data_IF_468322415623
#
_entry.id   IF_468322415623
#
_cell.length_a   1.000
_cell.length_b   1.000
_cell.length_c   1.000
_cell.angle_alpha   90.00
_cell.angle_beta   90.00
_cell.angle_gamma   90.00
#
_symmetry.space_group_name_H-M   'P 1'
#
loop_
_entity.id
_entity.type
_entity.pdbx_description
1 polymer ?
#
# COMPACT_ATOMS: atom_id res chain seq x y z
N UNK A 1 6.76 -2.83 -30.74
CA UNK A 1 7.14 -2.01 -31.79
C UNK A 1 7.52 -3.17 -33.04
N UNK A 2 6.36 -3.80 -33.95
CA UNK A 2 7.17 -4.53 -35.18
C UNK A 2 7.69 -4.28 -36.52
N UNK A 3 9.19 -3.98 -35.86
CA UNK A 3 9.96 -3.78 -36.74
C UNK A 3 10.09 -4.77 -38.05
N UNK A 4 9.61 -5.30 -38.95
CA UNK A 4 9.72 -6.48 -39.35
C UNK A 4 8.92 -6.28 -40.94
N UNK A 5 10.08 -5.25 -42.17
CA UNK A 5 9.24 -4.96 -43.32
C UNK A 5 10.04 -6.02 -43.74
N UNK A 6 9.56 -7.32 -44.42
CA UNK A 6 10.35 -8.43 -45.03
C UNK A 6 9.88 -7.42 -46.43
N UNK A 7 10.88 -7.06 -46.54
CA UNK A 7 11.06 -6.39 -48.74
C UNK A 7 10.79 -8.19 -49.48
N UNK A 8 9.15 -8.12 -49.37
CA UNK A 8 9.31 -9.35 -50.61
C UNK A 8 9.89 -8.72 -52.02
N UNK A 9 11.50 -9.44 -51.94
CA UNK A 9 11.91 -9.05 -53.58
C UNK A 9 10.47 -9.37 -54.61
N UNK A 10 10.17 -7.97 -55.64
CA UNK A 10 9.02 -7.99 -56.26
C UNK A 10 9.48 -9.29 -57.20
N UNK A 11 8.40 -10.30 -57.40
CA UNK A 11 8.89 -11.09 -58.66
C UNK A 11 9.43 -11.10 -59.73
N UNK A 12 10.46 -11.13 -59.91
CA UNK A 12 11.16 -10.74 -61.76
C UNK A 12 10.08 -11.24 -62.58
N UNK A 13 8.92 -12.47 -62.49
CA UNK A 13 8.55 -12.84 -63.40
C UNK A 13 6.79 -11.98 -63.75
N UNK A 14 6.52 -10.80 -63.12
CA UNK A 14 5.43 -9.81 -63.28
C UNK A 14 5.84 -8.80 -64.05
N UNK A 15 7.20 -9.23 -64.65
CA UNK A 15 7.73 -7.94 -65.54
C UNK A 15 7.58 -8.36 -67.07
N UNK A 16 7.89 -9.84 -66.51
CA UNK A 16 8.39 -10.80 -68.53
C UNK A 16 6.44 -10.37 -69.74
N UNK A 17 5.60 -10.25 -68.93
CA UNK A 17 4.35 -10.54 -69.54
C UNK A 17 4.19 -8.57 -70.32
N UNK A 18 4.45 -8.15 -69.55
CA UNK A 18 4.57 -6.76 -70.06
C UNK A 18 5.43 -6.46 -71.17
N UNK A 19 6.57 -7.22 -71.30
CA UNK A 19 8.03 -6.65 -71.99
C UNK A 19 8.17 -7.09 -73.03
N UNK A 20 7.12 -8.39 -72.92
CA UNK A 20 6.88 -9.29 -74.15
C UNK A 20 6.15 -9.00 -74.96
N UNK A 21 4.38 -8.31 -74.77
CA UNK A 21 3.94 -7.51 -75.41
C UNK A 21 4.59 -6.37 -76.37
N UNK A 22 5.13 -5.79 -75.41
CA UNK A 22 6.05 -4.52 -76.15
C UNK A 22 7.00 -5.18 -77.23
N UNK A 23 7.90 -6.33 -76.70
CA UNK A 23 8.33 -6.80 -77.75
C UNK A 23 7.93 -7.43 -79.17
N UNK A 24 6.86 -7.67 -78.75
CA UNK A 24 6.07 -8.54 -80.01
C UNK A 24 5.54 -6.99 -80.68
N UNK A 25 5.11 -5.96 -80.09
CA UNK A 25 4.90 -4.69 -81.31
C UNK A 25 6.19 -4.15 -81.69
N UNK A 26 7.49 -4.35 -81.53
CA UNK A 26 8.44 -3.27 -81.63
C UNK A 26 8.85 -4.12 -83.31
N UNK A 27 8.98 -5.44 -82.85
CA UNK A 27 9.42 -6.61 -83.80
C UNK A 27 8.27 -6.41 -85.17
N UNK A 28 6.75 -6.28 -84.82
CA UNK A 28 6.09 -6.24 -85.63
C UNK A 28 6.48 -4.74 -86.14
N UNK A 29 6.43 -3.53 -86.10
CA UNK A 29 6.85 -2.42 -86.31
C UNK A 29 8.04 -2.82 -87.42
N UNK A 30 9.16 -2.99 -86.96
CA UNK A 30 10.29 -3.30 -88.05
C UNK A 30 10.23 -4.41 -88.92
N UNK A 31 8.88 -5.21 -89.02
CA UNK A 31 9.29 -6.23 -90.02
C UNK A 31 8.13 -5.20 -90.96
N UNK A 32 7.25 -5.15 -90.82
CA UNK A 32 6.53 -3.66 -91.55
C UNK A 32 7.41 -2.91 -92.93
N UNK A 33 8.64 -2.58 -92.30
CA UNK A 33 9.58 -2.23 -93.64
C UNK A 33 10.17 -3.48 -94.56
N UNK A 34 10.15 -4.38 -94.29
CA UNK A 34 11.10 -5.66 -95.07
C UNK A 34 10.12 -6.11 -95.76
N UNK A 35 8.67 -5.97 -95.94
CA UNK A 35 7.56 -6.81 -96.27
C UNK A 35 6.70 -5.50 -97.95
N UNK A 36 6.87 -5.49 -98.90
CA UNK A 36 5.99 -5.02 -99.46
C UNK A 36 4.85 -5.34 -100.71
N UNK A 37 4.42 -6.62 -99.94
CA UNK A 37 3.49 -7.08 -100.38
C UNK A 37 2.08 -6.53 -99.40
N UNK A 38 1.06 -6.19 -100.50
CA UNK A 38 -0.34 -5.22 -99.16
C UNK A 38 -0.87 -6.52 -98.96
N UNK A 39 -0.58 -7.73 -99.01
CA UNK A 39 -1.66 -8.66 -98.11
C UNK A 39 -0.79 -8.92 -97.05
N UNK A 40 0.80 -8.74 -96.68
CA UNK A 40 1.56 -8.86 -95.73
C UNK A 40 1.38 -7.70 -95.24
N UNK A 41 1.38 -6.82 -95.54
CA UNK A 41 1.23 -5.24 -94.49
C UNK A 41 -0.24 -5.25 -93.62
N UNK A 42 -1.01 -5.56 -94.32
CA UNK A 42 -3.03 -5.70 -93.80
C UNK A 42 -2.63 -6.98 -92.41
N UNK A 43 -2.02 -7.88 -92.68
CA UNK A 43 -1.83 -9.15 -91.65
C UNK A 43 -0.97 -8.37 -90.35
N UNK A 44 -0.30 -7.66 -91.12
CA UNK A 44 0.71 -7.38 -90.03
C UNK A 44 0.06 -6.17 -88.83
N UNK A 45 -0.57 -5.19 -89.73
CA UNK A 45 -1.61 -4.43 -88.95
C UNK A 45 -1.97 -4.42 -88.03
N UNK A 46 -3.02 -5.71 -88.54
CA UNK A 46 -3.98 -6.45 -88.13
C UNK A 46 -3.47 -7.31 -86.48
N UNK A 47 -2.03 -7.97 -86.65
CA UNK A 47 -1.60 -8.68 -85.18
C UNK A 47 -1.19 -7.30 -84.29
N UNK A 48 -0.61 -6.46 -84.80
CA UNK A 48 -0.14 -5.07 -83.78
C UNK A 48 -1.33 -4.84 -83.45
N UNK A 49 -2.80 -4.44 -84.09
CA UNK A 49 -3.60 -3.88 -83.70
C UNK A 49 -4.53 -4.44 -82.20
N UNK A 50 -4.21 -6.60 -82.88
CA UNK A 50 -4.87 -7.44 -81.99
C UNK A 50 -3.81 -7.69 -80.50
N UNK A 51 -2.34 -7.26 -80.66
CA UNK A 51 -1.38 -6.83 -79.55
C UNK A 51 -1.62 -5.84 -78.72
N UNK A 52 -1.93 -4.76 -78.85
CA UNK A 52 -2.56 -3.04 -78.24
C UNK A 52 -3.67 -3.46 -77.84
N UNK A 53 -4.49 -4.36 -78.21
CA UNK A 53 -6.18 -4.35 -77.52
C UNK A 53 -5.60 -5.59 -76.72
N UNK A 54 -5.06 -6.58 -76.46
CA UNK A 54 -4.81 -7.40 -75.75
C UNK A 54 -3.97 -6.73 -74.28
N UNK A 55 -2.89 -6.09 -74.55
CA UNK A 55 -1.88 -5.42 -73.41
C UNK A 55 -3.20 -4.23 -72.88
N UNK A 56 -4.28 -3.55 -73.38
CA UNK A 56 -4.62 -2.82 -72.68
C UNK A 56 -6.13 -3.53 -72.02
N UNK A 57 -6.28 -4.84 -72.16
CA UNK A 57 -7.00 -5.66 -71.49
C UNK A 57 -6.36 -6.27 -70.41
N UNK A 58 -5.05 -6.84 -70.59
CA UNK A 58 -4.26 -7.06 -69.17
C UNK A 58 -3.76 -6.38 -68.37
N UNK A 59 -3.46 -4.76 -68.76
CA UNK A 59 -3.92 -3.71 -67.73
C UNK A 59 -5.12 -3.45 -67.13
N UNK A 60 -6.15 -3.54 -67.64
CA UNK A 60 -7.28 -3.41 -67.20
C UNK A 60 -7.59 -4.45 -65.97
N UNK A 61 -7.46 -5.65 -66.62
CA UNK A 61 -7.21 -6.82 -65.27
C UNK A 61 -6.60 -6.40 -64.20
N UNK A 62 -5.02 -6.09 -64.16
CA UNK A 62 -4.47 -6.16 -63.36
C UNK A 62 -4.87 -4.63 -62.59
N UNK A 63 -5.05 -3.20 -63.20
CA UNK A 63 -5.90 -2.28 -62.39
C UNK A 63 -6.82 -2.90 -61.69
N UNK A 64 -7.98 -3.72 -61.71
CA UNK A 64 -8.87 -4.51 -61.11
C UNK A 64 -8.21 -5.43 -59.82
N UNK A 65 -7.39 -6.01 -60.00
CA UNK A 65 -6.73 -7.00 -59.50
C UNK A 65 -5.72 -6.15 -58.31
N UNK A 66 -5.58 -5.21 -58.60
CA UNK A 66 -4.72 -3.97 -57.83
C UNK A 66 -5.63 -3.67 -57.09
N UNK A 67 -6.81 -3.20 -57.27
CA UNK A 67 -7.76 -2.41 -56.47
C UNK A 67 -8.66 -3.35 -55.21
N UNK A 68 -8.60 -4.51 -55.83
CA UNK A 68 -8.82 -6.23 -54.78
C UNK A 68 -8.37 -5.86 -54.18
N UNK A 69 -6.90 -6.01 -54.26
CA UNK A 69 -6.04 -6.04 -53.19
C UNK A 69 -5.56 -5.32 -52.45
N UNK A 70 -5.24 -3.89 -52.61
CA UNK A 70 -5.72 -2.63 -52.22
C UNK A 70 -6.96 -3.12 -51.11
N UNK A 71 -8.19 -3.03 -51.40
CA UNK A 71 -9.27 -3.17 -50.41
C UNK A 71 -9.34 -3.92 -49.76
N UNK A 72 -8.57 -5.45 -50.09
CA UNK A 72 -8.32 -6.27 -48.88
C UNK A 72 -7.42 -6.09 -47.90
N UNK A 73 -6.30 -5.83 -48.26
CA UNK A 73 -5.31 -5.25 -47.45
C UNK A 73 -5.59 -4.30 -46.66
N UNK A 74 -6.83 -2.80 -46.67
CA UNK A 74 -7.52 -2.12 -46.31
C UNK A 74 -8.21 -2.72 -44.65
N UNK A 75 -9.60 -3.57 -45.36
CA UNK A 75 -10.25 -4.17 -44.34
C UNK A 75 -9.36 -5.10 -43.38
N UNK A 76 -7.83 -5.53 -43.99
CA UNK A 76 -7.09 -6.36 -42.98
C UNK A 76 -6.38 -5.29 -41.81
N UNK A 77 -5.89 -4.22 -42.59
CA UNK A 77 -5.22 -3.47 -41.45
C UNK A 77 -6.39 -2.30 -40.44
N UNK A 78 -7.86 -2.34 -41.00
CA UNK A 78 -8.79 -1.50 -40.28
C UNK A 78 -9.10 -2.69 -39.27
N UNK A 79 -9.05 -4.30 -39.85
CA UNK A 79 -9.65 -5.50 -38.28
C UNK A 79 -8.49 -5.46 -37.36
N UNK A 80 -7.35 -4.98 -37.76
CA UNK A 80 -5.81 -4.94 -36.81
C UNK A 80 -5.91 -3.89 -36.04
N UNK A 81 -5.84 -2.85 -36.32
CA UNK A 81 -5.96 -1.50 -35.91
C UNK A 81 -7.19 -1.90 -34.33
N UNK A 82 -8.48 -2.78 -35.31
CA UNK A 82 -9.68 -2.93 -34.30
C UNK A 82 -9.29 -3.89 -33.35
N UNK A 83 -8.34 -4.94 -33.65
CA UNK A 83 -7.89 -5.50 -32.84
C UNK A 83 -6.97 -5.12 -31.79
N UNK A 84 -6.31 -4.07 -31.92
CA UNK A 84 -5.18 -3.35 -30.97
C UNK A 84 -5.83 -3.08 -30.12
N UNK A 85 -7.15 -1.87 -30.75
CA UNK A 85 -7.56 -1.13 -29.70
C UNK A 85 -8.37 -1.99 -28.27
N UNK A 86 -8.63 -3.26 -28.92
CA UNK A 86 -9.48 -4.15 -28.19
C UNK A 86 -8.58 -4.36 -27.26
N UNK A 87 -7.52 -5.14 -27.75
CA UNK A 87 -6.40 -5.39 -26.44
C UNK A 87 -6.08 -4.08 -25.51
N UNK A 88 -6.06 -2.86 -26.37
CA UNK A 88 -5.49 -1.95 -25.49
C UNK A 88 -6.70 -1.47 -24.22
N UNK A 89 -8.00 -1.40 -24.79
CA UNK A 89 -9.31 -1.66 -23.77
C UNK A 89 -8.88 -2.69 -22.58
N UNK A 90 -9.02 -3.75 -23.13
CA UNK A 90 -8.48 -5.00 -22.56
C UNK A 90 -7.70 -4.89 -20.96
N UNK A 91 -6.51 -4.35 -21.62
CA UNK A 91 -5.64 -3.87 -20.77
C UNK A 91 -5.87 -2.85 -19.79
N UNK A 92 -6.15 -1.67 -20.17
CA UNK A 92 -6.94 -0.60 -19.56
C UNK A 92 -7.64 -1.12 -18.57
N UNK A 93 -8.40 -1.49 -19.19
CA UNK A 93 -9.12 -2.39 -17.79
C UNK A 93 -8.61 -3.27 -17.07
N UNK A 94 -8.07 -4.18 -16.99
CA UNK A 94 -6.81 -4.95 -15.79
C UNK A 94 -6.02 -3.94 -15.27
N UNK A 95 -5.47 -2.81 -15.73
CA UNK A 95 -4.51 -1.77 -14.94
C UNK A 95 -5.30 -1.40 -14.28
N UNK A 96 -6.59 -1.01 -14.37
CA UNK A 96 -7.60 -0.27 -13.50
C UNK A 96 -7.78 -1.30 -11.87
N UNK A 97 -8.53 -2.33 -12.54
CA UNK A 97 -8.52 -3.25 -11.51
C UNK A 97 -7.33 -4.09 -10.94
N UNK A 98 -6.52 -3.87 -11.50
CA UNK A 98 -5.13 -4.05 -10.57
C UNK A 98 -5.07 -2.72 -9.52
N UNK A 99 -5.13 -1.48 -9.62
CA UNK A 99 -5.39 -0.34 -9.25
C UNK A 99 -6.05 -0.50 -8.08
N UNK A 100 -7.29 -1.06 -8.09
CA UNK A 100 -7.79 -1.25 -7.01
C UNK A 100 -7.62 -1.97 -6.64
N UNK A 101 -7.11 -3.53 -6.82
CA UNK A 101 -7.03 -4.24 -5.57
C UNK A 101 -5.95 -3.80 -5.19
N UNK A 102 -4.67 -3.26 -5.10
CA UNK A 102 -3.55 -2.09 -5.16
C UNK A 102 -4.41 -1.24 -3.48
N UNK A 103 -4.88 -0.31 -3.60
CA UNK A 103 -5.71 0.80 -3.28
C UNK A 103 -6.31 -0.38 -1.55
N UNK A 104 -7.33 -1.30 -2.41
CA UNK A 104 -7.99 -2.51 -0.85
C UNK A 104 -6.86 -2.99 -0.22
N UNK A 105 -5.96 -3.30 -0.67
CA UNK A 105 -4.88 -4.17 0.24
C UNK A 105 -3.75 -3.02 0.96
N UNK A 106 -3.44 -1.41 0.30
CA UNK A 106 -3.02 -0.71 0.97
C UNK A 106 -3.78 -0.10 2.09
N UNK A 107 -4.88 0.07 1.99
CA UNK A 107 -6.34 0.31 2.99
C UNK A 107 -5.92 -0.58 4.06
N UNK A 108 -5.79 -2.35 3.74
CA UNK A 108 -5.56 -3.23 4.54
C UNK A 108 -4.68 -3.01 5.63
N UNK A 109 -3.41 -2.82 4.81
CA UNK A 109 -1.90 -2.88 5.44
C UNK A 109 -1.36 -1.54 6.58
N UNK A 110 -2.45 -0.12 6.08
CA UNK A 110 -2.65 0.87 7.19
C UNK A 110 -3.74 0.70 8.54
N UNK A 111 -4.80 -0.36 8.52
CA UNK A 111 -5.76 -0.80 9.61
C UNK A 111 -4.68 -1.42 10.21
N UNK A 112 -4.01 -2.40 9.58
CA UNK A 112 -3.56 -3.62 10.15
C UNK A 112 -2.15 -2.54 11.18
N UNK A 113 -1.36 -1.76 10.49
CA UNK A 113 -0.27 -0.90 11.57
C UNK A 113 -1.04 -0.27 12.63
N UNK A 114 -2.02 0.67 12.17
CA UNK A 114 -2.78 1.16 13.44
C UNK A 114 -3.26 0.29 14.08
N UNK A 115 -3.60 -1.03 14.20
CA UNK A 115 -3.99 -2.02 15.12
C UNK A 115 -3.01 -2.34 15.75
N UNK A 116 -1.61 -2.62 15.20
CA UNK A 116 -0.35 -3.54 15.73
C UNK A 116 0.04 -2.07 16.99
N UNK A 117 -0.14 -0.70 16.59
CA UNK A 117 0.01 0.33 16.91
C UNK A 117 -0.63 0.30 18.81
N UNK A 118 -1.93 0.15 17.98
CA UNK A 118 -3.09 0.00 19.48
C UNK A 118 -2.12 -1.17 20.63
N UNK A 119 -2.07 -2.36 19.93
CA UNK A 119 -1.57 -3.25 21.01
C UNK A 119 -0.42 -3.23 21.60
N UNK A 120 0.36 -2.22 20.75
CA UNK A 120 2.14 -1.81 21.51
C UNK A 120 1.72 -0.65 22.19
N UNK A 121 0.60 -0.02 22.53
CA UNK A 121 -0.02 1.15 23.29
C UNK A 121 -0.83 0.40 24.47
N UNK A 122 -1.37 -0.89 24.01
CA UNK A 122 -2.09 -1.30 25.47
C UNK A 122 -0.80 -2.38 25.96
N UNK A 123 -0.22 -2.67 25.51
CA UNK A 123 0.49 -3.65 26.33
C UNK A 123 1.89 -2.34 27.37
N UNK A 124 2.19 -1.28 26.55
CA UNK A 124 3.04 -0.50 27.59
C UNK A 124 1.77 -0.44 28.70
N UNK A 125 0.58 0.40 28.78
CA UNK A 125 -0.16 0.43 29.60
C UNK A 125 -0.22 -0.35 30.53
N UNK A 126 -0.64 -1.78 30.06
CA UNK A 126 -0.44 -3.00 30.64
C UNK A 126 1.11 -3.05 31.70
N UNK A 127 2.18 -3.29 31.52
CA UNK A 127 3.08 -3.04 32.23
C UNK A 127 3.30 -1.50 32.89
N UNK A 128 2.53 -0.45 31.98
CA UNK A 128 2.99 0.08 33.37
C UNK A 128 1.90 0.15 34.81
N UNK A 129 0.51 -0.43 34.53
CA UNK A 129 -0.25 -0.54 35.91
C UNK A 129 0.58 -1.97 36.38
N UNK A 130 1.14 -2.96 35.60
CA UNK A 130 1.90 -3.82 36.36
C UNK A 130 2.70 -3.27 37.48
N UNK A 131 3.60 -2.28 36.67
CA UNK A 131 4.78 -1.33 37.88
C UNK A 131 4.12 -1.11 39.01
N UNK A 132 3.27 -0.01 39.05
CA UNK A 132 2.42 0.56 39.80
C UNK A 132 2.00 -0.21 40.91
N UNK A 133 1.14 -1.53 40.70
CA UNK A 133 0.74 -2.36 41.08
C UNK A 133 2.01 -3.16 42.37
N UNK A 134 2.98 -3.54 41.16
CA UNK A 134 3.96 -4.03 42.29
C UNK A 134 4.72 -3.24 43.18
N UNK A 135 5.23 -1.76 42.62
CA UNK A 135 5.33 -0.70 43.97
C UNK A 135 4.48 -0.26 45.00
N UNK A 136 3.22 -0.69 44.73
CA UNK A 136 2.08 -0.27 45.93
C UNK A 136 2.46 -1.76 47.15
N UNK A 137 2.14 -2.57 46.29
CA UNK A 137 2.59 -4.40 47.02
C UNK A 137 3.70 -3.91 47.69
N UNK A 138 5.17 -3.93 47.51
CA UNK A 138 6.02 -3.50 47.87
C UNK A 138 6.04 -2.09 49.00
N UNK A 139 5.61 -1.28 48.86
CA UNK A 139 5.45 0.07 49.84
C UNK A 139 4.34 -0.28 50.73
N UNK A 140 3.09 -1.15 51.05
CA UNK A 140 3.00 -1.98 51.88
C UNK A 140 3.46 -2.75 52.62
N UNK A 141 4.30 -3.50 52.15
CA UNK A 141 5.07 -4.86 52.80
C UNK A 141 5.99 -3.76 53.95
N UNK A 142 6.68 -2.54 53.23
CA UNK A 142 7.43 -1.43 54.16
C UNK A 142 6.75 -1.24 55.18
N UNK A 143 5.57 -0.59 54.57
CA UNK A 143 4.44 -0.09 55.50
C UNK A 143 4.38 -0.68 57.16
N UNK A 144 3.79 -2.17 56.82
CA UNK A 144 4.12 -3.34 57.47
C UNK A 144 5.12 -3.42 58.50
N UNK A 145 6.36 -3.61 58.01
CA UNK A 145 7.34 -3.96 58.75
C UNK A 145 7.91 -2.47 59.55
N UNK A 146 7.38 -1.47 58.82
CA UNK A 146 7.68 -0.44 60.01
C UNK A 146 6.78 -0.51 60.85
N UNK A 147 5.68 -0.62 61.06
CA UNK A 147 4.71 -0.46 61.83
C UNK A 147 5.13 -1.69 63.08
N UNK A 148 5.61 -3.06 62.64
CA UNK A 148 6.04 -4.23 63.36
C UNK A 148 7.47 -3.68 64.11
N UNK A 149 8.37 -2.56 63.37
CA UNK A 149 9.14 -2.19 64.20
C UNK A 149 8.82 -1.22 65.69
N UNK A 150 8.19 -0.45 64.74
CA UNK A 150 7.38 0.55 66.08
C UNK A 150 6.61 -0.54 67.21
N UNK A 151 5.88 -1.07 66.90
CA UNK A 151 4.91 -1.96 67.79
C UNK A 151 5.87 -2.73 69.10
N UNK A 152 7.34 -2.77 68.30
CA UNK A 152 8.47 -3.72 68.93
C UNK A 152 8.98 -2.39 69.56
N UNK A 153 9.16 -1.47 69.40
CA UNK A 153 9.89 -0.66 69.96
C UNK A 153 9.00 0.67 71.05
N UNK A 154 7.46 0.34 70.88
CA UNK A 154 7.00 0.60 72.19
C UNK A 154 7.33 0.61 73.43
N UNK A 155 7.19 1.14 74.35
CA UNK A 155 7.83 1.03 75.64
C UNK A 155 7.78 -0.55 75.94
N UNK A 156 8.24 -1.68 75.96
CA UNK A 156 8.53 -2.66 76.64
C UNK A 156 8.39 -2.10 78.30
N UNK A 157 7.63 -2.68 79.28
CA UNK A 157 7.67 -2.41 80.41
C UNK A 157 9.60 -2.56 80.77
N UNK A 158 10.12 -1.59 81.47
CA UNK A 158 11.45 -1.75 81.81
C UNK A 158 11.90 -3.30 81.95
N UNK A 159 12.55 -4.00 81.12
CA UNK A 159 13.29 -5.01 81.59
C UNK A 159 14.48 -5.21 81.87
N UNK A 160 14.53 -5.07 83.39
CA UNK A 160 15.71 -4.54 84.34
C UNK A 160 16.56 -5.68 83.58
N UNK A 161 17.67 -5.35 83.02
CA UNK A 161 18.52 -5.94 82.97
C UNK A 161 19.14 -6.33 84.44
N UNK A 162 19.27 -7.15 84.97
CA UNK A 162 19.65 -8.17 85.80
C UNK A 162 21.27 -7.84 86.05
N UNK A 163 21.60 -7.28 86.94
CA UNK A 163 23.24 -6.94 87.43
C UNK A 163 24.20 -7.77 87.08
N UNK A 164 24.92 -7.68 85.72
CA UNK A 164 26.16 -8.15 85.77
C UNK A 164 26.79 -8.91 86.56
N UNK A 165 27.53 -8.28 88.03
CA UNK A 165 27.84 -8.33 88.76
C UNK A 165 27.61 -10.18 89.16
N UNK A 166 26.56 -11.06 88.77
CA UNK A 166 26.31 -12.43 89.33
C UNK A 166 26.93 -13.40 88.34
N UNK A 167 27.33 -12.68 87.25
CA UNK A 167 27.56 -13.69 85.44
C UNK A 167 29.36 -13.56 85.62
N UNK A 168 29.96 -12.76 86.21
CA UNK A 168 31.38 -12.96 86.55
C UNK A 168 31.54 -12.52 87.96
N UNK A 169 32.56 -13.38 87.82
CA UNK A 169 33.74 -13.09 89.00
C UNK A 169 34.36 -12.01 89.40
N UNK A 170 34.75 -11.59 90.19
CA UNK A 170 35.22 -10.15 90.73
C UNK A 170 36.99 -9.98 90.23
N UNK A 171 37.57 -11.17 89.18
CA UNK A 171 38.28 -11.13 88.30
C UNK A 171 38.15 -11.23 86.95
N UNK A 172 36.68 -11.67 86.88
CA UNK A 172 36.10 -11.46 85.31
C UNK A 172 36.29 -11.97 84.70
N UNK A 173 36.34 -13.45 85.62
CA UNK A 173 36.16 -14.81 84.52
C UNK A 173 34.88 -15.42 84.64
N UNK A 174 33.55 -15.44 83.82
CA UNK A 174 32.25 -16.32 83.63
C UNK A 174 32.38 -16.89 84.76
N UNK A 175 30.84 -16.82 85.57
CA UNK A 175 30.52 -17.96 86.41
C UNK A 175 29.74 -19.07 85.83
N UNK A 176 29.73 -20.49 86.33
CA UNK A 176 28.67 -21.05 86.24
C UNK A 176 27.51 -20.76 85.80
N UNK A 177 27.09 -20.03 86.37
CA UNK A 177 25.53 -19.22 86.48
C UNK A 177 25.56 -18.39 84.98
N UNK A 178 26.61 -17.62 84.76
CA UNK A 178 26.49 -16.94 83.36
C UNK A 178 26.76 -17.80 82.11
N UNK A 179 27.36 -18.88 82.32
CA UNK A 179 27.40 -19.89 81.02
C UNK A 179 26.06 -20.20 81.23
N UNK A 180 25.66 -20.67 81.94
CA UNK A 180 23.75 -21.78 81.64
C UNK A 180 22.86 -20.42 81.34
N UNK A 181 23.25 -18.87 82.00
CA UNK A 181 22.48 -18.01 81.37
C UNK A 181 23.03 -17.90 80.22
N UNK A 182 23.64 -16.87 79.44
CA UNK A 182 24.41 -17.38 77.70
C UNK A 182 24.04 -18.63 77.03
N UNK A 183 24.09 -19.84 77.49
CA UNK A 183 23.28 -20.66 76.94
C UNK A 183 22.06 -21.00 77.03
N UNK A 184 21.57 -20.59 77.73
CA UNK A 184 19.65 -20.56 77.56
C UNK A 184 19.38 -19.46 76.72
N UNK A 185 20.27 -17.68 76.58
CA UNK A 185 20.28 -16.67 75.47
C UNK A 185 20.19 -17.50 74.26
N UNK A 186 21.32 -18.22 74.01
CA UNK A 186 21.56 -18.49 72.69
C UNK A 186 20.63 -19.28 72.18
N UNK A 187 19.98 -20.49 72.92
CA UNK A 187 18.22 -21.13 73.04
C UNK A 187 17.58 -20.16 72.62
N UNK A 188 17.10 -18.78 73.21
CA UNK A 188 16.40 -17.96 73.20
C UNK A 188 16.57 -17.41 71.80
N UNK A 189 17.45 -17.31 71.38
CA UNK A 189 17.89 -16.41 69.75
C UNK A 189 17.28 -17.83 68.91
N UNK A 190 18.03 -18.77 68.65
CA UNK A 190 17.92 -20.19 68.02
C UNK A 190 16.19 -20.40 67.84
N UNK A 191 15.70 -20.00 68.60
CA UNK A 191 14.10 -20.35 68.94
C UNK A 191 13.00 -18.90 68.31
N UNK A 192 13.49 -17.99 68.53
CA UNK A 192 12.68 -16.88 67.66
C UNK A 192 13.73 -16.90 65.91
N UNK A 193 14.85 -17.48 65.83
CA UNK A 193 15.16 -17.45 64.12
C UNK A 193 14.70 -18.59 63.80
N UNK A 194 14.24 -19.43 64.37
CA UNK A 194 13.42 -20.81 63.58
C UNK A 194 11.79 -20.07 63.19
N UNK A 195 10.71 -19.16 64.01
CA UNK A 195 10.27 -18.87 63.91
C UNK A 195 9.78 -17.70 63.17
N UNK A 196 10.95 -17.42 62.92
CA UNK A 196 11.19 -15.89 61.75
C UNK A 196 11.57 -16.40 60.18
N UNK A 197 12.30 -17.76 60.09
CA UNK A 197 12.30 -18.51 59.27
C UNK A 197 10.82 -19.39 58.75
N UNK A 198 10.10 -19.53 59.95
CA UNK A 198 8.46 -20.30 59.89
C UNK A 198 7.65 -19.10 58.83
N UNK A 199 8.46 -18.26 59.54
CA UNK A 199 6.77 -17.17 59.19
C UNK A 199 7.47 -16.23 57.70
N UNK A 200 8.65 -16.70 57.16
CA UNK A 200 9.58 -16.02 56.02
C UNK A 200 9.40 -16.64 54.84
N UNK A 201 8.59 -17.94 55.11
CA UNK A 201 8.22 -18.94 53.61
C UNK A 201 6.73 -18.16 52.88
N UNK A 202 6.62 -17.70 52.33
CA UNK A 202 5.33 -17.23 51.70
C UNK A 202 4.94 -19.04 51.61
N UNK A 203 2.92 -18.87 51.58
CA UNK A 203 2.68 -20.13 51.36
C UNK A 203 2.59 -20.28 49.58
N UNK A 204 3.32 -21.24 49.41
CA UNK A 204 3.45 -21.52 48.35
C UNK A 204 2.06 -22.44 47.60
N UNK A 205 1.03 -21.47 47.46
CA UNK A 205 -0.19 -22.51 46.87
C UNK A 205 0.26 -23.31 45.85
N UNK A 206 -0.18 -24.71 45.70
CA UNK A 206 0.05 -25.63 44.61
C UNK A 206 -0.59 -24.71 43.45
N UNK A 207 0.05 -24.39 42.28
CA UNK A 207 -0.38 -23.81 41.08
C UNK A 207 -0.02 -25.09 40.30
N UNK A 208 -1.10 -25.45 40.16
CA UNK A 208 -1.35 -26.47 38.97
C UNK A 208 -1.08 -26.05 37.49
N UNK A 209 -0.42 -26.93 36.76
CA UNK A 209 0.29 -26.62 35.98
C UNK A 209 -0.86 -26.89 34.74
N UNK A 210 -1.38 -25.97 34.16
CA UNK A 210 -1.93 -26.40 32.85
C UNK A 210 -0.85 -27.68 31.74
N UNK A 211 -1.52 -28.24 31.67
CA UNK A 211 -0.78 -29.14 30.61
C UNK A 211 -1.27 -28.98 29.44
N UNK A 212 -0.17 -29.08 28.88
CA UNK A 212 0.64 -28.32 27.07
C UNK A 212 -0.70 -29.37 26.32
N UNK A 213 -1.77 -28.91 25.40
CA UNK A 213 -2.14 -29.90 24.49
C UNK A 213 -1.01 -30.50 23.52
N UNK A 214 -1.48 -31.67 23.00
CA UNK A 214 -0.58 -32.54 22.41
C UNK A 214 -0.61 -31.94 20.69
N UNK A 215 1.17 -32.19 19.85
CA UNK A 215 0.99 -31.70 18.70
C UNK A 215 0.23 -32.97 17.92
N UNK A 216 -0.43 -32.79 16.66
CA UNK A 216 -0.64 -34.23 15.82
C UNK A 216 0.69 -34.19 15.40
N UNK A 217 0.93 -35.92 15.23
CA UNK A 217 2.01 -36.20 14.40
C UNK A 217 1.24 -37.12 13.30
N UNK A 218 1.13 -36.74 11.79
CA UNK A 218 0.66 -36.97 10.86
C UNK A 218 1.16 -38.73 10.61
N UNK A 219 0.64 -39.56 10.11
CA UNK A 219 1.22 -40.93 9.52
C UNK A 219 1.56 -40.58 8.23
N UNK A 220 2.70 -41.56 7.92
CA UNK A 220 3.21 -41.62 6.53
C UNK A 220 2.55 -41.73 5.43
N UNK A 221 2.56 -41.10 4.39
CA UNK A 221 2.35 -41.58 2.99
C UNK A 221 3.08 -41.73 2.07
N UNK A 222 3.39 -42.99 1.22
CA UNK A 222 4.02 -43.46 0.44
C UNK A 222 4.67 -42.62 -1.03
N UNK A 223 6.04 -43.17 -1.49
CA UNK A 223 6.49 -43.40 -2.53
C UNK A 223 5.64 -42.40 -3.54
N UNK A 224 6.63 -42.35 -4.53
CA UNK A 224 6.35 -41.48 -5.80
C UNK A 224 7.38 -40.12 -6.26
N UNK A 225 8.69 -40.81 -6.44
CA UNK A 225 9.88 -40.01 -7.36
C UNK A 225 9.23 -39.12 -8.51
N UNK A 226 9.56 -38.28 -8.60
CA UNK A 226 10.06 -37.11 -9.92
C UNK A 226 10.99 -36.40 -10.18
N UNK A 227 12.14 -36.50 -10.45
CA UNK A 227 13.67 -35.46 -10.65
C UNK A 227 12.72 -34.31 -10.94
N UNK A 228 13.00 -33.39 -10.29
CA UNK A 228 13.57 -31.56 -11.13
C UNK A 228 14.85 -31.09 -10.77
N UNK A 229 15.38 -30.71 -11.67
CA UNK A 229 16.69 -30.33 -11.43
C UNK A 229 16.89 -28.90 -10.77
N UNK A 230 18.05 -28.52 -10.15
CA UNK A 230 18.55 -27.94 -9.54
C UNK A 230 18.60 -26.74 -10.15
N UNK A 231 17.66 -25.57 -10.68
CA UNK A 231 17.64 -24.50 -11.45
C UNK A 231 19.02 -23.48 -10.67
N UNK A 232 20.21 -23.11 -11.33
CA UNK A 232 20.88 -22.43 -11.37
C UNK A 232 20.53 -20.78 -10.99
N UNK A 233 21.58 -20.54 -10.15
CA UNK A 233 21.84 -18.96 -9.69
C UNK A 233 22.51 -18.24 -10.66
N UNK A 234 21.61 -16.76 -11.03
CA UNK A 234 22.23 -15.92 -11.76
C UNK A 234 22.95 -15.16 -11.55
N UNK A 235 24.35 -15.53 -12.19
CA UNK A 235 24.79 -13.98 -12.01
C UNK A 235 24.14 -12.78 -12.42
N UNK A 236 25.15 -11.51 -11.79
CA UNK A 236 25.44 -10.35 -12.33
C UNK A 236 24.56 -10.22 -13.15
N UNK A 237 23.64 -9.20 -13.05
CA UNK A 237 22.97 -7.57 -13.83
C UNK A 237 24.01 -6.81 -13.80
N UNK A 238 24.20 -6.27 -14.93
CA UNK A 238 25.26 -4.62 -15.40
C UNK A 238 24.59 -3.68 -14.89
N UNK A 239 24.82 -2.56 -13.99
CA UNK A 239 24.06 -1.72 -13.73
C UNK A 239 23.59 -0.53 -14.80
N UNK A 240 22.82 -0.26 -14.84
CA UNK A 240 21.99 0.33 -15.70
C UNK A 240 22.60 2.13 -15.25
N UNK A 241 23.03 2.41 -16.14
CA UNK A 241 23.24 4.36 -16.37
C UNK A 241 22.37 4.92 -15.77
N UNK A 242 21.98 5.43 -14.76
CA UNK A 242 20.68 6.58 -14.41
C UNK A 242 21.38 7.25 -15.54
N UNK A 243 20.66 8.31 -16.30
CA UNK A 243 20.52 9.57 -17.00
C UNK A 243 20.05 10.46 -15.87
N UNK A 244 21.16 11.88 -15.85
CA UNK A 244 20.56 12.80 -14.81
C UNK A 244 19.07 13.33 -15.36
N UNK A 245 18.51 13.26 -14.98
CA UNK A 245 17.25 13.76 -15.01
C UNK A 245 17.42 15.51 -15.19
N UNK A 246 17.36 16.28 -16.40
CA UNK A 246 17.85 17.73 -16.71
C UNK A 246 16.76 18.19 -15.47
N UNK A 247 17.32 18.62 -14.39
CA UNK A 247 16.57 19.70 -13.74
C UNK A 247 15.93 21.01 -14.51
N UNK A 248 14.71 20.95 -14.90
CA UNK A 248 14.17 21.87 -15.06
C UNK A 248 14.20 23.24 -14.78
N UNK A 249 14.99 24.34 -15.09
CA UNK A 249 15.30 25.54 -14.06
C UNK A 249 13.73 26.08 -13.77
N UNK A 250 13.29 26.03 -13.13
CA UNK A 250 12.30 27.15 -12.31
C UNK A 250 13.06 28.62 -12.09
N UNK A 251 12.77 29.36 -12.95
CA UNK A 251 13.14 31.21 -12.57
C UNK A 251 12.24 31.05 -11.14
N UNK A 252 13.35 30.97 -10.15
CA UNK A 252 12.95 31.88 -9.29
C UNK A 252 13.80 33.23 -9.26
N UNK A 253 12.52 33.77 -9.31
CA UNK A 253 12.47 35.30 -9.39
C UNK A 253 13.58 35.56 -7.59
N UNK A 254 14.64 35.56 -8.00
CA UNK A 254 15.47 36.20 -6.19
C UNK A 254 14.65 37.44 -5.92
N UNK A 255 13.54 37.37 -5.02
CA UNK A 255 13.21 38.31 -4.05
C UNK A 255 14.24 38.98 -3.08
N UNK A 256 14.25 39.82 -2.64
CA UNK A 256 15.09 39.83 -1.74
C UNK A 256 14.49 39.91 -0.45
N UNK A 257 14.85 39.91 0.90
CA UNK A 257 14.39 38.96 1.48
C UNK A 257 13.85 40.11 2.71
N UNK A 258 12.74 39.67 2.96
CA UNK A 258 11.91 40.34 4.58
C UNK A 258 11.69 39.02 5.67
N UNK A 259 12.82 38.78 6.53
CA UNK A 259 12.62 37.54 8.09
C UNK A 259 11.72 38.34 8.64
N UNK A 260 10.21 37.97 8.56
CA UNK A 260 9.31 37.94 9.48
C UNK A 260 9.11 37.00 10.47
N UNK A 261 9.44 37.85 11.82
CA UNK A 261 9.68 37.54 12.84
C UNK A 261 8.61 37.13 14.05
N UNK A 262 7.61 37.33 13.39
CA UNK A 262 6.07 36.33 13.76
C UNK A 262 5.01 35.76 12.68
N UNK A 263 5.50 35.34 11.82
CA UNK A 263 5.12 34.38 10.92
C UNK A 263 3.86 34.48 10.18
N UNK A 264 3.22 35.91 10.75
CA UNK A 264 2.19 36.41 10.01
C UNK A 264 1.87 36.33 8.73
N UNK A 265 3.07 37.21 7.94
CA UNK A 265 3.11 37.24 5.79
C UNK A 265 3.19 36.09 5.64
N UNK A 266 3.86 34.91 6.18
CA UNK A 266 4.26 33.09 5.68
C UNK A 266 2.69 32.52 5.69
N UNK A 267 2.22 33.17 6.79
CA UNK A 267 0.91 32.22 6.57
C UNK A 267 -0.27 32.66 5.99
N UNK A 268 -0.06 33.89 6.30
CA UNK A 268 -1.62 34.76 5.19
C UNK A 268 -1.09 33.84 3.58
N UNK A 269 0.33 34.20 3.02
CA UNK A 269 0.63 33.63 1.71
C UNK A 269 0.60 31.99 1.58
N UNK A 270 0.67 31.45 2.51
CA UNK A 270 0.62 29.90 2.92
C UNK A 270 -1.12 29.66 2.26
N UNK A 271 -1.53 30.48 2.84
CA UNK A 271 -3.30 29.92 2.81
C UNK A 271 -3.88 30.88 1.18
N UNK A 272 -3.15 31.61 1.16
CA UNK A 272 -3.38 31.97 -0.19
C UNK A 272 -3.18 31.12 -1.30
N UNK A 273 -1.92 30.04 -1.26
CA UNK A 273 -1.40 29.48 -1.93
C UNK A 273 -2.17 28.01 -2.01
N UNK A 274 -2.82 27.70 -0.72
CA UNK A 274 -3.13 26.93 -0.84
C UNK A 274 -5.25 27.00 -1.77
N UNK A 275 -6.22 28.45 -0.94
CA UNK A 275 -6.77 28.50 -1.77
C UNK A 275 -6.90 28.77 -3.24
N UNK A 276 -5.69 28.94 -3.76
CA UNK A 276 -5.54 29.19 -5.21
C UNK A 276 -5.30 27.77 -5.68
N UNK A 277 -4.83 26.83 -5.47
CA UNK A 277 -4.39 25.60 -5.49
C UNK A 277 -6.08 24.55 -5.71
N UNK A 278 -6.59 25.03 -4.59
CA UNK A 278 -7.99 24.36 -4.49
C UNK A 278 -9.16 24.92 -5.22
N UNK A 279 -8.99 26.25 -5.20
CA UNK A 279 -9.53 26.93 -6.48
C UNK A 279 -9.53 25.90 -7.90
N UNK A 280 -8.44 25.53 -8.27
CA UNK A 280 -7.90 24.86 -9.29
C UNK A 280 -8.88 23.55 -9.72
N UNK A 281 -8.16 22.96 -8.39
CA UNK A 281 -8.73 21.65 -8.21
C UNK A 281 -9.96 21.69 -8.40
N UNK A 282 -11.01 22.31 -7.81
CA UNK A 282 -12.37 22.58 -7.96
C UNK A 282 -12.99 23.14 -9.23
N UNK A 283 -11.77 23.78 -9.65
CA UNK A 283 -12.14 24.42 -11.16
C UNK A 283 -12.56 22.97 -12.33
N UNK A 284 -11.33 21.97 -12.37
CA UNK A 284 -11.19 21.23 -13.03
C UNK A 284 -12.65 20.00 -12.68
N UNK A 285 -12.98 20.19 -11.14
CA UNK A 285 -14.31 19.28 -11.41
C UNK A 285 -15.48 19.50 -11.68
N UNK A 286 -15.62 20.47 -11.43
CA UNK A 286 -17.21 21.59 -11.64
C UNK A 286 -16.82 22.52 -12.21
N UNK A 287 -15.96 23.02 -13.28
CA UNK A 287 -16.04 23.55 -14.42
C UNK A 287 -15.89 25.15 -13.96
N UNK A 288 -14.57 25.57 -14.14
CA UNK A 288 -14.48 26.93 -14.39
C UNK A 288 -15.42 27.95 -14.31
N UNK A 289 -16.92 27.84 -14.84
CA UNK A 289 -17.48 29.24 -15.46
C UNK A 289 -18.60 29.25 -14.03
N UNK A 290 -18.55 27.79 -13.56
CA UNK A 290 -19.78 27.30 -12.67
C UNK A 290 -18.82 27.87 -10.98
N UNK A 291 -17.32 27.65 -11.07
CA UNK A 291 -17.01 28.21 -9.90
C UNK A 291 -16.84 29.59 -9.78
N UNK A 292 -17.00 30.56 -11.02
CA UNK A 292 -16.98 31.86 -11.30
C UNK A 292 -18.61 32.35 -10.57
N UNK A 293 -19.56 31.87 -11.22
CA UNK A 293 -20.46 32.08 -10.37
C UNK A 293 -21.15 31.76 -8.91
N UNK A 294 -20.05 30.78 -8.62
CA UNK A 294 -20.60 30.61 -7.15
C UNK A 294 -19.36 31.75 -6.23
N UNK A 295 -18.17 32.11 -6.94
CA UNK A 295 -17.21 33.26 -5.97
C UNK A 295 -18.16 34.45 -6.44
N UNK A 296 -18.99 34.98 -7.34
CA UNK A 296 -19.34 36.10 -7.19
C UNK A 296 -20.86 36.21 -6.58
N UNK A 297 -21.43 35.36 -6.31
CA UNK A 297 -22.86 35.04 -5.51
C UNK A 297 -21.99 35.10 -4.00
N UNK A 298 -21.11 34.24 -3.77
CA UNK A 298 -20.51 34.36 -2.56
C UNK A 298 -19.64 35.87 -2.07
N UNK A 299 -19.38 36.30 -3.11
CA UNK A 299 -19.14 37.98 -2.96
C UNK A 299 -20.51 39.00 -2.61
N UNK A 300 -21.10 38.40 -3.15
CA UNK A 300 -22.57 39.68 -3.30
C UNK A 300 -23.07 38.99 -1.70
N UNK A 301 -22.65 38.10 -0.85
CA UNK A 301 -23.40 37.37 0.01
C UNK A 301 -22.57 38.45 1.24
N UNK A 302 -23.29 39.65 2.17
CA UNK A 302 -22.73 39.94 3.07
C UNK A 302 -21.99 39.38 3.78
N UNK A 303 -20.67 39.76 4.56
CA UNK A 303 -20.01 38.84 4.99
C UNK A 303 -20.79 39.18 6.46
N UNK A 304 -21.13 38.05 7.10
CA UNK A 304 -21.52 37.16 8.51
C UNK A 304 -20.85 37.54 9.61
N UNK A 305 -21.82 38.67 10.18
CA UNK A 305 -21.33 39.02 11.56
C UNK A 305 -20.91 39.05 12.33
N UNK A 306 -19.99 38.78 13.17
CA UNK A 306 -18.00 38.05 13.95
C UNK A 306 -19.51 36.81 15.02
N UNK A 307 -20.89 37.43 15.47
CA UNK A 307 -21.48 36.61 16.26
C UNK A 307 -22.01 35.53 15.72
N UNK A 308 -21.86 34.95 14.49
CA UNK A 308 -22.20 33.64 13.88
C UNK A 308 -20.95 32.63 13.77
N UNK A 309 -20.01 33.34 13.84
CA UNK A 309 -18.70 32.18 14.05
C UNK A 309 -18.20 31.53 15.26
N UNK A 310 -19.41 31.53 16.40
CA UNK A 310 -19.26 30.48 17.49
C UNK A 310 -19.32 29.04 17.30
N UNK A 311 -18.68 28.35 16.97
CA UNK A 311 -18.77 26.99 17.43
C UNK A 311 -19.09 26.75 18.97
N UNK A 312 -20.36 26.04 19.16
CA UNK A 312 -21.14 25.75 20.26
C UNK A 312 -22.75 26.36 20.50
N UNK A 313 -23.39 26.45 19.39
CA UNK A 313 -24.97 26.65 19.43
C UNK A 313 -25.48 25.14 19.80
N UNK A 314 -25.64 24.65 21.02
CA UNK A 314 -26.64 23.82 21.57
C UNK A 314 -27.92 24.04 20.99
N UNK A 315 -28.32 23.67 19.99
CA UNK A 315 -29.65 23.35 19.33
C UNK A 315 -30.34 22.31 20.10
N UNK A 316 -31.94 23.30 21.05
CA UNK A 316 -32.06 22.66 21.31
C UNK A 316 -33.34 21.51 20.55
N UNK A 317 -32.57 20.34 20.78
CA UNK A 317 -33.87 19.33 19.83
C UNK A 317 -34.97 18.91 20.54
N UNK A 318 -35.16 19.26 22.30
CA UNK A 318 -36.58 18.83 22.34
C UNK A 318 -37.74 19.68 22.22
N UNK A 319 -37.27 20.54 21.51
CA UNK A 319 -38.80 21.41 20.81
C UNK A 319 -38.99 20.30 19.17
N UNK A 320 -38.32 19.39 18.48
CA UNK A 320 -38.65 18.67 17.29
C UNK A 320 -38.80 17.09 18.15
N UNK A 321 -39.50 16.59 18.92
CA UNK A 321 -39.21 15.22 19.60
C UNK A 321 -40.51 15.18 19.36
N UNK A 322 -41.59 15.58 18.34
CA UNK A 322 -43.11 15.24 18.02
C UNK A 322 -42.78 13.84 17.01
N UNK A 323 -42.72 12.74 17.60
CA UNK A 323 -42.57 11.87 17.17
C UNK A 323 -44.02 10.89 16.88
N UNK A 324 -44.33 11.54 15.24
CA UNK A 324 -45.17 10.54 14.99
C UNK A 324 -45.40 8.64 15.17
N UNK A 325 -46.31 8.06 15.61
CA UNK A 325 -46.68 6.85 15.41
C UNK A 325 -46.31 6.30 14.23
N UNK A 326 -45.86 5.27 14.14
CA UNK A 326 -45.24 4.30 13.04
C UNK A 326 -46.84 3.79 13.05
N UNK A 327 -48.02 4.19 12.35
CA UNK A 327 -48.70 2.69 12.42
C UNK A 327 -48.57 1.43 11.89
N UNK A 328 -48.23 0.42 12.64
CA UNK A 328 -47.85 -0.63 12.51
C UNK A 328 -48.48 -1.90 12.09
N UNK A 329 -49.98 -1.29 11.93
CA UNK A 329 -50.95 -1.97 11.59
C UNK A 329 -50.86 -2.12 10.14
N UNK A 330 -50.81 -1.21 9.05
CA UNK A 330 -50.75 -0.75 8.32
C UNK A 330 -49.21 -1.41 7.28
N UNK A 331 -48.49 -1.75 8.33
CA UNK A 331 -47.46 -2.72 7.45
C UNK A 331 -47.60 -4.01 7.56
N UNK A 332 -48.44 -4.38 8.66
CA UNK A 332 -48.33 -6.40 8.42
C UNK A 332 -49.89 -6.26 7.53
N UNK A 333 -50.86 -5.32 7.27
CA UNK A 333 -50.90 -6.05 5.70
C UNK A 333 -50.90 -6.00 3.88
N UNK A 334 -49.02 -5.26 4.02
CA UNK A 334 -48.86 -4.94 3.08
C UNK A 334 -48.18 -6.47 2.71
N UNK A 335 -47.67 -7.66 3.88
CA UNK A 335 -47.14 -8.69 3.68
C UNK A 335 -47.74 -9.61 3.65
N UNK A 336 -48.99 -9.63 3.61
CA UNK A 336 -50.12 -10.52 3.23
C UNK A 336 -50.43 -10.60 1.55
#
# INVERSE_FOLDING_TARGET
MPRGRHRNPEPLHRLLTPTSVAGVSIAGAGAAWLLAEPVALRLLVALTAGAGVAGAVVMRAWDRSAGRRVAELARERVKDEWRTEERIAELESDLEEARMLRAKLDGKLRAKRVELAGLRGEHAALLRRYATAETERASALEGRRLLAIEAAAAPAAPKQLAPATEERTSAGAPTAVGYTRAHAALGALAARKAEAQASAQPQREPRALPAAPPSPTSPSGGDGGHGRPAAAVPARRPAAAVAPYAAQRRTASRVEGGFDFFGTKSTAQARAVVDAVQNEDLADVVGAEALALHKAESAQTKPATPEMRAVGQVIDLTAHDETEPIDVARLRTAIS
#
